data_IF_701300386991
#
_entry.id   IF_701300386991
#
_cell.length_a   1.000
_cell.length_b   1.000
_cell.length_c   1.000
_cell.angle_alpha   90.00
_cell.angle_beta   90.00
_cell.angle_gamma   90.00
#
_symmetry.space_group_name_H-M   'P 1'
#
loop_
_entity.id
_entity.type
_entity.pdbx_description
1 polymer ?
#
# COMPACT_ATOMS: atom_id res chain seq x y z
N UNK A 1 -0.59 2.49 27.93
CA UNK A 1 -0.76 3.47 27.09
C UNK A 1 -2.12 2.98 25.78
N UNK A 2 -3.44 3.66 26.25
CA UNK A 2 -4.81 3.83 26.05
C UNK A 2 -4.24 4.08 24.63
N UNK A 3 -4.27 4.75 23.97
CA UNK A 3 -4.32 5.04 22.94
C UNK A 3 -3.26 4.53 21.61
N UNK A 4 -2.42 3.99 22.17
CA UNK A 4 -1.37 2.66 21.40
C UNK A 4 -2.65 1.45 21.26
N UNK A 5 -3.40 0.95 22.65
CA UNK A 5 -4.30 -0.40 22.20
C UNK A 5 -5.84 0.25 21.33
N UNK A 6 -6.25 1.52 21.55
CA UNK A 6 -7.08 1.63 20.36
C UNK A 6 -6.08 1.84 18.95
N UNK A 7 -5.08 2.57 18.39
CA UNK A 7 -5.02 2.70 17.21
C UNK A 7 -4.72 0.94 17.25
N UNK A 8 -3.68 0.16 17.68
CA UNK A 8 -3.88 -1.21 17.35
C UNK A 8 -5.20 -2.00 16.82
N UNK A 9 -5.89 -2.31 17.68
CA UNK A 9 -7.69 -2.46 17.36
C UNK A 9 -7.61 -1.84 16.12
N UNK A 10 -7.47 -0.70 15.51
CA UNK A 10 -8.46 -0.12 14.36
C UNK A 10 -7.46 -0.59 13.42
N UNK A 11 -5.97 -0.73 13.69
CA UNK A 11 -5.04 -1.57 12.37
C UNK A 11 -5.67 -2.79 11.71
N UNK A 12 -5.31 -3.48 13.21
CA UNK A 12 -6.01 -4.93 13.21
C UNK A 12 -7.23 -5.53 12.17
N UNK A 13 -8.27 -4.31 12.72
CA UNK A 13 -9.88 -4.47 11.79
C UNK A 13 -9.87 -4.18 10.60
N UNK A 14 -8.65 -3.29 10.12
CA UNK A 14 -8.27 -2.71 8.76
C UNK A 14 -7.41 -3.90 8.30
N UNK A 15 -6.77 -4.05 8.71
CA UNK A 15 -5.79 -5.82 8.40
C UNK A 15 -6.84 -6.46 7.85
N UNK A 16 -8.41 -7.31 8.42
CA UNK A 16 -8.80 -8.04 8.27
C UNK A 16 -9.96 -7.61 7.12
N UNK A 17 -10.03 -6.65 7.31
CA UNK A 17 -11.29 -6.18 6.22
C UNK A 17 -9.93 -6.26 4.85
N UNK A 18 -8.69 -5.51 4.57
CA UNK A 18 -7.85 -5.40 3.23
C UNK A 18 -7.91 -6.82 2.86
N UNK A 19 -7.59 -7.98 3.82
CA UNK A 19 -7.05 -9.15 3.36
C UNK A 19 -8.18 -9.75 2.64
N UNK A 20 -9.29 -9.88 2.98
CA UNK A 20 -10.38 -10.20 2.48
C UNK A 20 -10.42 -10.06 0.75
N UNK A 21 -10.80 -8.80 0.24
CA UNK A 21 -10.31 -8.63 -1.20
C UNK A 21 -9.37 -8.89 -1.80
N UNK A 22 -8.17 -8.92 -1.01
CA UNK A 22 -6.36 -9.23 -1.52
C UNK A 22 -7.00 -11.28 -1.54
N UNK A 23 -7.30 -12.21 -0.72
CA UNK A 23 -7.86 -13.31 -0.83
C UNK A 23 -8.77 -13.50 -2.06
N UNK A 24 -9.44 -12.89 -2.56
CA UNK A 24 -10.88 -13.06 -3.56
C UNK A 24 -10.70 -12.38 -4.55
N UNK A 25 -9.31 -11.50 -5.08
CA UNK A 25 -9.12 -10.80 -5.90
C UNK A 25 -8.38 -10.85 -7.20
N UNK A 26 -7.62 -12.48 -6.69
CA UNK A 26 -7.19 -13.44 -7.97
C UNK A 26 -8.15 -14.37 -8.58
N UNK A 27 -8.73 -15.06 -7.67
CA UNK A 27 -10.10 -16.14 -8.48
C UNK A 27 -11.05 -14.87 -9.13
N UNK A 28 -11.19 -13.77 -9.13
CA UNK A 28 -12.29 -12.95 -9.55
C UNK A 28 -11.43 -12.78 -10.40
N UNK A 29 -10.24 -11.98 -10.98
CA UNK A 29 -9.84 -11.87 -11.81
C UNK A 29 -9.15 -12.96 -12.73
N UNK A 30 -9.29 -13.90 -12.72
CA UNK A 30 -9.10 -15.50 -13.02
C UNK A 30 -10.98 -15.69 -13.96
N UNK A 31 -11.68 -15.84 -13.39
CA UNK A 31 -13.35 -15.96 -13.40
C UNK A 31 -12.84 -14.46 -14.66
N UNK A 32 -12.89 -13.42 -14.36
CA UNK A 32 -13.19 -12.05 -15.50
C UNK A 32 -12.01 -12.82 -16.61
N UNK A 33 -11.24 -13.30 -16.62
CA UNK A 33 -10.45 -13.77 -17.72
C UNK A 33 -10.69 -15.10 -18.52
N UNK A 34 -11.79 -15.94 -17.99
CA UNK A 34 -12.16 -16.80 -18.66
C UNK A 34 -13.69 -16.62 -18.89
N UNK A 35 -14.74 -16.15 -17.81
CA UNK A 35 -15.94 -15.66 -18.58
C UNK A 35 -16.34 -14.10 -18.53
N UNK A 36 -15.72 -13.37 -19.10
CA UNK A 36 -16.22 -11.92 -18.60
C UNK A 36 -17.33 -11.03 -18.93
N UNK A 37 -18.00 -12.10 -19.59
CA UNK A 37 -19.82 -11.39 -19.91
C UNK A 37 -20.52 -11.95 -18.53
N UNK A 38 -19.86 -12.53 -16.90
CA UNK A 38 -20.68 -13.43 -16.16
C UNK A 38 -20.34 -11.46 -15.03
N UNK A 39 -19.92 -10.85 -15.51
CA UNK A 39 -19.00 -9.70 -14.53
C UNK A 39 -20.09 -8.97 -14.71
N UNK A 40 -20.86 -8.57 -13.21
CA UNK A 40 -22.79 -7.68 -13.18
C UNK A 40 -22.25 -6.22 -12.98
N UNK A 41 -20.73 -5.99 -13.16
CA UNK A 41 -20.33 -4.42 -13.00
C UNK A 41 -19.94 -3.91 -14.05
N UNK A 42 -20.00 -3.20 -14.61
CA UNK A 42 -18.99 -1.93 -15.39
C UNK A 42 -18.08 -1.31 -14.84
N UNK A 43 -16.75 -1.59 -14.57
CA UNK A 43 -15.25 -1.22 -14.00
C UNK A 43 -15.60 0.72 -14.99
N UNK A 44 -15.87 1.25 -13.45
CA UNK A 44 -16.67 2.66 -13.50
C UNK A 44 -16.15 3.79 -15.14
N UNK A 45 -17.16 4.14 -15.48
CA UNK A 45 -17.10 4.91 -16.45
C UNK A 45 -16.55 4.91 -17.61
N UNK A 46 -17.18 4.66 -18.40
CA UNK A 46 -16.84 4.64 -19.86
C UNK A 46 -15.29 4.59 -20.06
N UNK A 47 -14.20 4.87 -19.63
CA UNK A 47 -12.89 4.16 -20.27
C UNK A 47 -12.06 2.88 -20.22
N UNK A 48 -13.35 2.50 -19.87
CA UNK A 48 -13.00 0.75 -19.61
C UNK A 48 -13.81 0.20 -21.11
N UNK A 49 -14.44 0.59 -21.73
CA UNK A 49 -15.56 0.22 -22.47
C UNK A 49 -15.09 -0.48 -23.61
N UNK A 50 -14.25 0.25 -24.20
CA UNK A 50 -13.62 -0.25 -25.59
C UNK A 50 -12.38 -0.95 -25.34
N UNK A 51 -11.97 -1.76 -23.87
CA UNK A 51 -10.28 -2.26 -23.89
C UNK A 51 -10.48 -3.41 -24.40
N UNK A 52 -9.82 -4.26 -25.16
CA UNK A 52 -9.58 -5.60 -25.35
C UNK A 52 -9.42 -6.25 -23.92
N UNK A 53 -10.22 -7.79 -24.03
CA UNK A 53 -9.71 -8.76 -22.92
C UNK A 53 -8.84 -9.05 -22.21
N UNK A 54 -7.80 -8.78 -22.90
CA UNK A 54 -6.34 -9.21 -22.49
C UNK A 54 -5.78 -7.87 -21.79
N UNK A 55 -5.81 -6.63 -22.71
CA UNK A 55 -5.47 -5.14 -21.94
C UNK A 55 -6.22 -5.03 -20.13
N UNK A 56 -7.80 -5.07 -20.29
CA UNK A 56 -8.23 -5.11 -19.32
C UNK A 56 -7.70 -6.41 -18.09
N UNK A 57 -7.09 -7.64 -18.62
CA UNK A 57 -6.83 -8.30 -17.44
C UNK A 57 -5.13 -7.92 -16.95
N UNK A 58 -4.42 -7.45 -18.07
CA UNK A 58 -3.26 -7.19 -17.35
C UNK A 58 -3.62 -5.61 -16.33
N UNK A 59 -3.99 -4.95 -16.83
CA UNK A 59 -4.80 -3.63 -16.06
C UNK A 59 -5.47 -3.65 -14.65
N UNK A 60 -5.93 -5.01 -14.72
CA UNK A 60 -6.64 -5.56 -13.10
C UNK A 60 -5.39 -5.92 -12.28
N UNK A 61 -4.58 -6.96 -13.14
CA UNK A 61 -3.44 -7.73 -12.21
C UNK A 61 -2.74 -6.59 -11.73
N UNK A 62 -2.41 -5.52 -12.79
CA UNK A 62 -1.02 -4.44 -12.04
C UNK A 62 -2.08 -3.39 -10.93
N UNK A 63 -3.76 -3.44 -10.71
CA UNK A 63 -3.93 -2.89 -9.90
C UNK A 63 -4.12 -3.79 -8.42
N UNK A 64 -4.37 -5.15 -8.71
CA UNK A 64 -4.26 -6.31 -7.65
C UNK A 64 -3.03 -6.26 -7.51
N UNK A 65 -2.05 -5.68 -7.81
CA UNK A 65 -0.55 -6.11 -7.14
C UNK A 65 -0.20 -4.59 -6.21
N UNK A 66 -0.58 -3.62 -6.63
CA UNK A 66 -0.70 -2.57 -6.21
C UNK A 66 -0.91 -2.60 -4.63
N UNK A 67 -2.47 -2.82 -4.85
CA UNK A 67 -3.03 -3.35 -4.21
C UNK A 67 -2.81 -4.43 -2.39
N UNK A 68 -2.19 -5.54 -3.18
CA UNK A 68 -1.47 -6.20 -2.16
C UNK A 68 -0.04 -5.66 -1.72
N UNK A 69 0.66 -5.04 -2.11
CA UNK A 69 1.85 -3.66 -1.75
C UNK A 69 1.29 -3.24 -0.94
N UNK A 70 0.15 -2.53 -0.86
CA UNK A 70 -0.55 -1.62 0.29
C UNK A 70 -0.92 -2.40 1.46
N UNK A 71 -1.53 -3.59 1.29
CA UNK A 71 -1.74 -4.85 1.94
C UNK A 71 -0.60 -5.00 3.08
N UNK A 72 0.19 -5.30 2.45
CA UNK A 72 1.72 -5.76 2.76
C UNK A 72 2.60 -4.27 3.96
N UNK A 73 2.07 -3.14 3.08
CA UNK A 73 2.42 -2.23 4.03
C UNK A 73 1.63 -1.74 5.56
N UNK A 74 0.37 -2.18 5.43
CA UNK A 74 -0.55 -2.39 6.92
C UNK A 74 -0.01 -3.39 7.54
N UNK A 75 0.26 -4.54 7.37
CA UNK A 75 0.93 -5.87 7.53
C UNK A 75 1.90 -5.48 8.61
N UNK A 76 3.09 -4.65 8.01
CA UNK A 76 4.43 -4.18 8.76
C UNK A 76 4.21 -3.53 9.50
N UNK A 77 2.41 -2.29 9.55
CA UNK A 77 2.49 -1.44 10.45
C UNK A 77 2.12 -2.14 11.49
N UNK A 78 0.68 -3.33 11.44
CA UNK A 78 0.75 -4.07 12.45
C UNK A 78 2.19 -4.70 13.44
N UNK A 79 2.88 -5.07 12.86
CA UNK A 79 4.05 -5.63 13.56
C UNK A 79 4.86 -4.75 14.07
N UNK A 80 4.94 -3.23 13.89
CA UNK A 80 5.49 -1.80 14.60
C UNK A 80 4.85 -1.92 15.87
N UNK A 81 3.23 -1.91 15.34
CA UNK A 81 2.08 -1.97 16.87
C UNK A 81 2.59 -2.90 17.65
N UNK A 82 2.67 -3.70 17.65
CA UNK A 82 3.25 -5.02 18.44
C UNK A 82 4.54 -4.98 19.65
N UNK A 83 5.53 -4.25 18.61
CA UNK A 83 6.69 -4.14 18.84
C UNK A 83 6.44 -3.10 20.16
N UNK A 84 5.53 -1.70 19.96
CA UNK A 84 5.31 -0.68 20.60
C UNK A 84 4.92 -1.13 21.88
N UNK A 85 3.79 -2.00 21.62
CA UNK A 85 3.27 -2.32 22.58
C UNK A 85 4.32 -3.30 23.88
N UNK A 86 4.89 -4.08 23.18
CA UNK A 86 6.04 -4.91 23.88
C UNK A 86 7.13 -3.68 24.49
N UNK A 87 6.79 -2.44 24.45
CA UNK A 87 8.03 -1.38 24.42
C UNK A 87 9.29 -1.33 23.83
N UNK A 88 9.55 -2.03 22.88
CA UNK A 88 10.45 -2.35 21.90
C UNK A 88 10.89 -1.24 20.78
N UNK A 89 10.66 0.21 21.04
CA UNK A 89 10.40 0.99 20.08
C UNK A 89 11.73 0.82 19.52
N UNK A 90 12.87 0.69 19.39
CA UNK A 90 13.81 1.05 18.81
C UNK A 90 14.33 -0.14 17.92
N UNK A 91 13.74 -1.33 18.34
CA UNK A 91 13.88 -2.72 18.08
C UNK A 91 14.83 -2.67 16.53
N UNK A 92 15.65 -3.46 15.65
CA UNK A 92 15.74 -3.27 14.30
C UNK A 92 14.74 -3.66 13.45
N UNK A 93 13.96 -4.72 14.34
CA UNK A 93 12.28 -4.94 13.76
C UNK A 93 11.63 -3.64 12.96
N UNK A 94 11.46 -2.92 14.41
CA UNK A 94 10.18 -1.44 13.58
C UNK A 94 11.41 -0.66 12.73
N UNK A 95 12.66 -0.17 12.68
CA UNK A 95 12.77 0.16 11.51
C UNK A 95 12.89 -0.58 10.20
N UNK A 96 13.36 -1.54 10.15
CA UNK A 96 13.56 -1.85 9.34
C UNK A 96 11.73 -2.22 8.36
N UNK A 97 10.84 -2.11 9.61
CA UNK A 97 9.35 -2.38 9.14
C UNK A 97 8.97 -1.02 8.80
N UNK A 98 9.45 0.03 9.32
CA UNK A 98 9.48 1.47 8.52
C UNK A 98 10.14 1.46 6.98
N UNK A 99 11.30 1.21 7.26
CA UNK A 99 11.80 1.20 5.70
C UNK A 99 10.97 0.55 4.57
N UNK A 100 10.81 -0.50 4.58
CA UNK A 100 10.11 -1.64 4.49
C UNK A 100 8.24 -1.32 3.54
N UNK A 101 7.49 -0.77 4.84
CA UNK A 101 6.32 0.43 4.78
C UNK A 101 6.53 1.36 3.68
N UNK A 102 7.58 2.00 3.95
CA UNK A 102 7.76 3.52 2.94
C UNK A 102 7.74 2.81 1.46
N UNK A 103 8.89 1.77 1.30
CA UNK A 103 9.06 1.38 -0.26
C UNK A 103 7.84 0.48 -0.64
N UNK A 104 7.40 -0.29 0.09
CA UNK A 104 5.64 -0.69 -0.57
C UNK A 104 4.83 0.05 -0.85
N UNK A 105 4.62 1.43 -0.15
CA UNK A 105 3.64 2.55 -0.42
C UNK A 105 4.05 3.17 -1.38
N UNK A 106 5.55 3.35 -1.84
CA UNK A 106 6.00 4.10 -2.94
C UNK A 106 6.20 3.22 -4.43
N UNK A 107 6.15 1.93 -3.87
CA UNK A 107 5.93 1.24 -5.21
C UNK A 107 4.84 0.53 -5.55
N UNK A 108 3.70 0.52 -4.63
CA UNK A 108 2.51 0.60 -4.97
C UNK A 108 1.61 1.81 -5.71
N UNK A 109 2.30 2.65 -5.33
CA UNK A 109 1.70 4.08 -5.83
C UNK A 109 2.38 4.08 -7.27
N UNK A 110 3.64 3.68 -7.81
CA UNK A 110 4.25 3.79 -8.66
C UNK A 110 3.28 2.68 -9.62
N UNK A 111 3.13 1.32 -9.41
CA UNK A 111 2.67 0.40 -9.99
C UNK A 111 1.01 0.79 -10.37
N UNK A 112 0.17 1.34 -9.30
CA UNK A 112 -0.97 1.89 -9.47
C UNK A 112 -1.41 2.62 -10.25
N UNK A 113 -0.44 4.06 -10.85
CA UNK A 113 -0.64 4.56 -12.04
C UNK A 113 -0.28 4.32 -13.36
N UNK A 114 -0.02 3.13 -13.41
CA UNK A 114 0.78 2.69 -14.67
C UNK A 114 -0.68 2.64 -15.95
N UNK A 115 -1.89 1.71 -15.26
CA UNK A 115 -2.94 1.55 -16.16
C UNK A 115 -3.64 2.79 -16.72
N UNK A 116 -3.99 3.43 -15.53
CA UNK A 116 -4.52 5.14 -15.86
C UNK A 116 -3.51 6.21 -16.89
N UNK A 117 -2.32 6.07 -16.56
CA UNK A 117 -1.28 6.45 -18.15
C UNK A 117 -0.97 5.73 -19.44
N UNK A 118 -1.16 4.47 -18.93
CA UNK A 118 -1.46 3.86 -20.53
C UNK A 118 -2.99 3.94 -20.66
N UNK A 119 -4.40 4.29 -20.13
CA UNK A 119 -5.31 4.25 -21.31
C UNK A 119 -5.15 6.03 -21.61
N UNK A 120 -4.74 6.74 -20.66
CA UNK A 120 -4.82 8.54 -21.38
C UNK A 120 -3.85 8.58 -22.07
N UNK A 121 -2.70 7.80 -22.03
CA UNK A 121 -1.62 8.23 -23.57
C UNK A 121 -2.16 7.33 -25.18
N UNK A 122 -3.35 6.22 -24.74
CA UNK A 122 -3.59 5.61 -25.81
C UNK A 122 -5.08 6.74 -26.95
N UNK A 123 -5.52 6.76 -25.66
CA UNK A 123 -6.82 7.61 -26.14
C UNK A 123 -6.49 8.67 -26.44
N UNK A 124 -5.07 9.49 -25.93
CA UNK A 124 -5.01 11.01 -26.86
C UNK A 124 -5.59 11.96 -25.70
N UNK A 125 -6.16 11.55 -24.72
CA UNK A 125 -6.54 12.69 -23.88
C UNK A 125 -5.78 12.80 -22.74
N UNK A 126 -4.81 13.26 -22.35
CA UNK A 126 -3.79 13.56 -20.97
C UNK A 126 -4.65 14.22 -20.68
N UNK A 127 -5.41 13.88 -19.40
CA UNK A 127 -6.02 14.58 -18.35
C UNK A 127 -5.29 13.84 -17.05
N UNK A 128 -3.54 14.44 -16.91
CA UNK A 128 -3.60 14.45 -15.76
C UNK A 128 -3.97 15.09 -14.52
N UNK A 129 -5.20 14.74 -13.25
CA UNK A 129 -5.38 15.43 -12.47
C UNK A 129 -4.93 15.37 -11.27
N UNK A 130 -3.88 16.35 -11.38
CA UNK A 130 -2.70 16.50 -10.19
C UNK A 130 -3.47 17.43 -9.24
N UNK A 131 -4.41 16.56 -8.96
CA UNK A 131 -5.12 17.35 -7.63
C UNK A 131 -4.55 16.94 -6.55
N UNK A 132 -4.48 17.57 -4.75
CA UNK A 132 -4.36 16.96 -3.65
C UNK A 132 -5.45 15.66 -3.79
N UNK A 133 -4.89 14.49 -4.27
CA UNK A 133 -5.85 12.81 -4.76
C UNK A 133 -4.76 12.37 -4.17
N UNK A 134 -6.21 11.06 -3.23
CA UNK A 134 -5.36 9.99 -2.49
C UNK A 134 -3.89 9.46 -3.29
N UNK A 135 -3.81 9.93 -3.98
CA UNK A 135 -1.94 9.18 -4.93
C UNK A 135 -0.98 10.27 -3.97
N UNK A 136 -1.06 11.37 -4.05
CA UNK A 136 -0.20 12.37 -3.59
C UNK A 136 0.16 12.20 -2.12
N UNK A 137 -1.52 11.94 -1.44
CA UNK A 137 -0.55 11.59 -0.11
C UNK A 137 0.15 10.09 0.39
N UNK A 138 -0.61 9.11 -0.54
CA UNK A 138 0.25 7.62 -0.33
C UNK A 138 1.57 7.70 -0.54
N UNK A 139 2.00 8.63 -1.73
CA UNK A 139 3.52 9.35 -2.12
C UNK A 139 4.10 10.06 -0.95
N UNK A 140 3.93 11.07 -0.02
CA UNK A 140 4.18 11.59 0.81
C UNK A 140 3.97 10.72 1.84
N UNK A 141 3.45 9.83 2.36
CA UNK A 141 3.10 8.85 3.25
C UNK A 141 4.53 7.94 3.01
N UNK A 142 4.86 7.51 1.78
CA UNK A 142 5.49 6.55 1.35
C UNK A 142 6.97 7.48 1.89
N UNK A 143 7.35 8.60 1.73
CA UNK A 143 8.51 8.92 1.77
C UNK A 143 8.75 9.45 3.79
N UNK A 144 7.98 10.06 4.01
CA UNK A 144 7.70 9.41 5.68
C UNK A 144 8.19 8.48 6.28
N UNK A 145 7.76 7.44 5.64
CA UNK A 145 7.79 5.91 6.62
C UNK A 145 9.35 5.81 6.37
N UNK A 146 10.57 5.99 5.38
CA UNK A 146 11.44 5.73 4.83
C UNK A 146 12.18 6.70 5.60
N UNK A 147 11.92 8.24 6.14
CA UNK A 147 12.31 9.37 6.93
C UNK A 147 12.30 8.78 8.15
N UNK A 148 10.98 8.30 8.98
CA UNK A 148 10.66 7.30 10.21
C UNK A 148 11.83 6.13 10.54
N UNK A 149 11.94 5.49 9.34
CA UNK A 149 13.27 4.90 9.88
C UNK A 149 14.25 5.03 9.94
N UNK A 150 14.84 5.94 9.09
CA UNK A 150 16.37 7.02 10.19
C UNK A 150 16.17 7.73 11.00
N UNK A 151 15.00 8.02 11.46
CA UNK A 151 15.22 9.17 12.40
C UNK A 151 15.25 8.07 13.45
N UNK A 152 14.72 6.66 13.59
CA UNK A 152 14.30 5.82 14.81
C UNK A 152 15.97 4.96 15.02
N UNK A 153 16.42 4.94 13.80
CA UNK A 153 17.79 4.53 13.85
C UNK A 153 19.04 5.48 14.19
N UNK A 154 19.02 6.74 13.63
CA UNK A 154 19.56 7.78 14.78
C UNK A 154 19.51 7.89 16.04
N UNK A 155 18.16 7.85 16.70
CA UNK A 155 17.89 7.35 18.09
C UNK A 155 18.18 6.40 18.44
N UNK A 156 18.07 5.07 18.16
CA UNK A 156 18.80 3.88 18.57
C UNK A 156 19.89 4.01 18.94
N UNK A 157 20.96 4.74 18.35
CA UNK A 157 22.75 5.10 18.27
C UNK A 157 22.94 5.66 19.19
N UNK A 158 22.40 6.78 19.22
CA UNK A 158 22.02 8.00 20.09
C UNK A 158 22.08 7.07 21.91
N UNK A 159 21.22 6.52 21.92
CA UNK A 159 21.34 5.66 23.05
C UNK A 159 21.73 5.03 23.29
N UNK A 160 22.03 3.88 22.36
CA UNK A 160 23.42 3.27 22.67
C UNK A 160 24.77 4.20 22.97
N UNK A 161 24.88 4.89 22.49
CA UNK A 161 26.25 5.54 22.62
C UNK A 161 25.93 6.34 24.35
N UNK A 162 24.69 6.64 24.81
CA UNK A 162 24.59 7.16 25.88
C UNK A 162 25.12 6.03 27.25
N UNK A 163 24.17 4.85 26.56
CA UNK A 163 24.75 3.72 27.80
C UNK A 163 25.64 3.04 28.08
N UNK A 164 26.66 3.66 27.19
CA UNK A 164 28.30 3.48 26.76
C UNK A 164 29.28 3.85 27.50
N UNK A 165 28.26 5.23 27.90
CA UNK A 165 29.28 6.35 28.62
C UNK A 165 29.04 6.62 30.07
N UNK A 166 28.43 5.44 30.85
CA UNK A 166 27.62 5.91 31.71
C UNK A 166 28.54 4.86 32.20
#
# INVERSE_FOLDING_TARGET
MKRLSTLKTITDILFVLAVIPAIFGLPFILMAAIMPERIPFKLNGDEFATINGAELIISLLVIYLSYALAVYALYLFKKVLESFKKKRFFDDVVILSFNQMGKALLLSWIIGILPSLYYNLVDGSIKISIGFSDSLFTLGLGFFFIVLSDVFLMAKKQKEENDLTI
#
